data_IF_997540104521
#
_entry.id   IF_997540104521
#
_cell.length_a   1.000
_cell.length_b   1.000
_cell.length_c   1.000
_cell.angle_alpha   90.00
_cell.angle_beta   90.00
_cell.angle_gamma   90.00
#
_symmetry.space_group_name_H-M   'P 1'
#
loop_
_entity.id
_entity.type
_entity.pdbx_description
1 polymer ?
#
# COMPACT_ATOMS: atom_id res chain seq x y z
N UNK A 1 16.19 29.36 -8.32
CA UNK A 1 15.05 29.04 -9.09
C UNK A 1 15.01 27.51 -8.02
N UNK A 2 14.09 27.40 -7.80
CA UNK A 2 13.38 25.97 -6.56
C UNK A 2 12.18 26.10 -5.90
N UNK A 3 10.99 26.93 -6.39
CA UNK A 3 9.70 27.05 -6.08
C UNK A 3 8.41 26.77 -7.09
N UNK A 4 9.30 26.30 -8.65
CA UNK A 4 7.82 25.78 -9.51
C UNK A 4 7.74 24.55 -9.23
N UNK A 5 8.78 23.90 -8.58
CA UNK A 5 8.63 22.18 -8.61
C UNK A 5 7.63 22.01 -7.60
N UNK A 6 7.40 22.37 -6.50
CA UNK A 6 6.61 21.92 -5.50
C UNK A 6 4.99 22.05 -5.58
N UNK A 7 5.17 23.11 -6.06
CA UNK A 7 3.68 23.79 -6.46
C UNK A 7 2.56 22.40 -7.50
N UNK A 8 3.64 22.26 -8.50
CA UNK A 8 2.89 21.26 -9.38
C UNK A 8 2.47 19.67 -8.11
N UNK A 9 3.46 19.02 -7.72
CA UNK A 9 3.27 17.86 -6.89
C UNK A 9 1.95 18.19 -5.65
N UNK A 10 1.78 19.21 -5.25
CA UNK A 10 0.78 19.70 -4.41
C UNK A 10 -0.38 19.78 -5.43
N UNK A 11 -0.51 20.58 -6.00
CA UNK A 11 -1.79 20.45 -7.26
C UNK A 11 -2.55 19.03 -7.51
N UNK A 12 -1.28 17.69 -7.82
CA UNK A 12 -1.59 16.95 -8.38
C UNK A 12 -2.07 16.00 -6.78
N UNK A 13 -1.80 16.29 -5.91
CA UNK A 13 -2.22 15.18 -4.95
C UNK A 13 -3.47 16.04 -4.34
N UNK A 14 -3.48 17.05 -4.28
CA UNK A 14 -4.91 17.54 -3.77
C UNK A 14 -6.00 17.16 -4.64
N UNK A 15 -5.38 17.41 -6.04
CA UNK A 15 -6.74 16.50 -7.36
C UNK A 15 -7.09 15.03 -6.82
N UNK A 16 -5.72 14.32 -6.76
CA UNK A 16 -5.94 12.76 -6.56
C UNK A 16 -6.61 12.97 -5.10
N UNK A 17 -6.70 13.01 -4.00
CA UNK A 17 -7.77 13.65 -3.03
C UNK A 17 -8.99 13.68 -3.37
N UNK A 18 -9.17 14.49 -3.79
CA UNK A 18 -10.45 14.98 -4.35
C UNK A 18 -11.06 14.06 -5.25
N UNK A 19 -10.21 13.32 -5.55
CA UNK A 19 -10.63 11.63 -6.61
C UNK A 19 -10.90 10.63 -5.57
N UNK A 20 -10.80 10.85 -4.61
CA UNK A 20 -10.33 9.35 -3.51
C UNK A 20 -9.25 8.41 -3.97
N UNK A 21 -8.41 8.87 -4.27
CA UNK A 21 -7.16 7.97 -4.36
C UNK A 21 -6.36 8.50 -3.43
N UNK A 22 -5.51 7.07 -3.17
CA UNK A 22 -4.83 7.36 -2.01
C UNK A 22 -3.39 7.65 -2.23
N UNK A 23 -3.25 8.98 -1.53
CA UNK A 23 -2.07 9.67 -1.90
C UNK A 23 -0.96 9.60 -0.81
N UNK A 24 0.31 8.83 -0.88
CA UNK A 24 1.33 8.90 -0.35
C UNK A 24 2.34 10.17 -0.14
N UNK A 25 2.05 10.99 0.94
CA UNK A 25 2.68 11.96 0.99
C UNK A 25 3.93 11.47 1.80
N UNK A 26 5.32 11.36 1.31
CA UNK A 26 6.28 11.11 2.06
C UNK A 26 6.90 12.32 2.29
N UNK A 27 6.60 13.25 3.24
CA UNK A 27 6.99 14.04 4.59
C UNK A 27 8.29 13.52 5.33
N UNK A 28 9.51 13.74 5.11
CA UNK A 28 10.55 13.30 6.49
C UNK A 28 10.54 13.83 7.70
N UNK A 29 8.66 13.61 7.93
CA UNK A 29 8.13 14.49 9.31
C UNK A 29 8.67 13.33 10.39
N UNK A 30 9.56 14.03 11.11
CA UNK A 30 10.42 13.60 12.34
C UNK A 30 9.95 13.16 13.80
N UNK A 31 8.26 14.05 13.78
CA UNK A 31 8.04 14.52 14.88
C UNK A 31 6.46 14.29 14.51
N UNK A 32 6.00 13.21 15.36
CA UNK A 32 4.32 13.26 15.60
C UNK A 32 3.31 14.28 15.60
N UNK A 33 3.72 15.42 15.97
CA UNK A 33 2.80 16.65 16.69
C UNK A 33 2.73 16.92 15.24
N UNK A 34 3.46 17.50 14.02
CA UNK A 34 3.35 17.70 12.85
C UNK A 34 2.66 17.11 12.15
N UNK A 35 2.41 15.99 12.02
CA UNK A 35 1.51 14.77 11.20
C UNK A 35 0.02 15.32 12.26
N UNK A 36 0.21 15.43 12.88
CA UNK A 36 -1.18 15.13 13.38
C UNK A 36 -2.08 16.62 12.95
N UNK A 37 -1.01 17.95 13.07
CA UNK A 37 -1.46 19.20 12.73
C UNK A 37 -1.87 19.11 11.08
N UNK A 38 -1.56 18.37 10.29
CA UNK A 38 -2.08 17.94 8.99
C UNK A 38 -3.36 17.18 8.84
N UNK A 39 -3.64 16.79 9.67
CA UNK A 39 -4.83 16.21 9.62
C UNK A 39 -6.35 16.63 10.48
N UNK A 40 -5.59 17.30 11.43
CA UNK A 40 -6.86 18.09 12.03
C UNK A 40 -7.56 19.39 11.37
N UNK A 41 -7.20 20.07 10.63
CA UNK A 41 -7.63 20.57 9.76
C UNK A 41 -8.72 20.06 8.92
N UNK A 42 -9.08 19.16 8.25
CA UNK A 42 -10.08 18.49 7.98
C UNK A 42 -11.32 18.25 8.01
N UNK A 43 -11.45 18.69 9.59
CA UNK A 43 -12.53 18.26 10.42
C UNK A 43 -13.58 18.98 10.00
N UNK A 44 -14.33 18.39 9.27
CA UNK A 44 -16.07 18.24 8.63
C UNK A 44 -16.25 16.97 7.88
N UNK A 45 -15.71 15.48 8.43
CA UNK A 45 -16.00 14.36 8.41
C UNK A 45 -16.01 13.44 9.63
N UNK A 46 -16.70 13.71 10.43
CA UNK A 46 -17.16 12.68 11.79
C UNK A 46 -17.97 11.56 11.57
N UNK A 47 -17.20 10.52 11.24
CA UNK A 47 -17.90 9.12 11.92
C UNK A 47 -17.45 8.22 11.45
N UNK A 48 -16.55 7.07 11.66
CA UNK A 48 -16.60 5.51 11.56
C UNK A 48 -14.55 5.61 11.78
N UNK A 49 -14.49 5.73 13.19
CA UNK A 49 -13.20 4.71 13.68
C UNK A 49 -13.96 3.46 14.33
N UNK A 50 -13.59 3.08 13.22
CA UNK A 50 -13.94 1.54 13.36
C UNK A 50 -12.52 1.12 13.56
N UNK A 51 -11.88 0.14 14.26
CA UNK A 51 -10.51 -0.33 14.17
C UNK A 51 -10.08 -0.79 12.68
N UNK A 52 -10.03 0.34 12.10
CA UNK A 52 -9.16 0.29 10.44
C UNK A 52 -8.03 -0.34 10.16
N UNK A 53 -8.29 -1.60 10.62
CA UNK A 53 -7.00 -2.50 10.35
C UNK A 53 -7.47 -2.81 8.78
N UNK A 54 -6.47 -2.83 8.33
CA UNK A 54 -6.61 -3.33 6.94
C UNK A 54 -6.65 -4.51 6.74
N UNK A 55 -7.87 -5.20 6.10
CA UNK A 55 -8.02 -6.57 5.86
C UNK A 55 -6.42 -7.16 5.29
N UNK A 56 -6.05 -8.41 6.10
CA UNK A 56 -4.84 -8.97 5.38
C UNK A 56 -4.97 -9.54 4.19
N UNK A 57 -4.14 -8.80 3.46
CA UNK A 57 -3.77 -9.05 2.21
C UNK A 57 -2.49 -10.46 1.80
N UNK A 58 -2.41 -11.13 0.83
CA UNK A 58 -1.89 -12.15 0.70
C UNK A 58 -0.80 -11.79 -0.27
N UNK A 59 0.17 -12.30 -0.44
CA UNK A 59 1.04 -12.22 -1.61
C UNK A 59 1.46 -13.60 -1.72
N UNK A 60 1.68 -13.81 -3.30
CA UNK A 60 2.55 -14.84 -4.08
C UNK A 60 3.93 -14.53 -3.92
N UNK A 61 4.61 -14.71 -3.46
CA UNK A 61 6.16 -14.89 -3.28
C UNK A 61 6.91 -15.96 -4.17
N UNK A 62 7.80 -15.67 -5.48
CA UNK A 62 8.72 -16.50 -5.21
C UNK A 62 10.29 -16.38 -5.03
N UNK A 63 10.85 -17.88 -5.01
CA UNK A 63 12.37 -17.08 -4.76
C UNK A 63 13.60 -16.99 -5.84
N UNK A 64 13.99 -16.04 -5.84
CA UNK A 64 14.59 -15.41 -6.46
C UNK A 64 16.26 -15.88 -6.26
N UNK A 65 17.15 -16.28 -7.74
CA UNK A 65 18.28 -16.75 -7.73
C UNK A 65 19.33 -16.34 -6.38
N UNK A 66 18.94 -15.04 -5.95
CA UNK A 66 20.18 -14.23 -4.86
C UNK A 66 19.42 -14.58 -3.54
N UNK A 67 18.48 -15.43 -3.24
CA UNK A 67 17.60 -16.35 -2.38
C UNK A 67 16.69 -15.33 -1.73
N UNK A 68 16.34 -14.00 -2.08
CA UNK A 68 14.87 -13.11 -1.96
C UNK A 68 13.90 -13.79 -2.17
N UNK A 69 12.92 -13.49 -1.78
CA UNK A 69 11.66 -13.38 -1.99
C UNK A 69 10.99 -12.23 -2.49
N UNK A 70 10.51 -12.64 -3.76
CA UNK A 70 9.88 -11.47 -4.48
C UNK A 70 8.45 -11.36 -4.52
N UNK A 71 7.49 -10.74 -4.09
CA UNK A 71 5.93 -11.03 -4.48
C UNK A 71 5.89 -10.62 -6.00
N UNK A 72 5.33 -11.85 -6.38
CA UNK A 72 4.67 -11.68 -7.94
C UNK A 72 3.14 -11.48 -8.63
N UNK A 73 2.35 -11.72 -7.28
CA UNK A 73 1.31 -11.47 -6.89
C UNK A 73 0.66 -10.86 -6.13
N UNK A 74 -0.90 -10.51 -5.78
CA UNK A 74 -1.56 -10.04 -4.66
C UNK A 74 -3.00 -10.70 -4.68
N UNK A 75 -3.63 -11.52 -3.57
CA UNK A 75 -4.71 -12.00 -3.38
C UNK A 75 -5.49 -10.83 -1.92
N UNK A 76 -6.72 -10.55 -2.26
CA UNK A 76 -7.37 -9.94 -1.07
C UNK A 76 -8.00 -10.80 -0.38
N UNK A 77 -7.95 -12.19 -0.57
CA UNK A 77 -8.31 -13.24 0.65
C UNK A 77 -7.60 -14.53 -0.01
N UNK A 78 -7.31 -15.56 1.36
CA UNK A 78 -6.75 -16.97 1.12
C UNK A 78 -6.72 -17.44 0.24
N UNK A 79 -8.15 -17.56 -0.09
CA UNK A 79 -8.82 -18.95 -1.08
C UNK A 79 -8.28 -18.36 -2.49
N UNK A 80 -8.54 -16.92 -2.90
CA UNK A 80 -7.81 -16.63 -4.09
C UNK A 80 -6.33 -16.61 -3.90
N UNK A 81 -5.48 -16.34 -3.56
CA UNK A 81 -4.46 -16.56 -2.96
C UNK A 81 -3.52 -17.96 -3.16
N UNK A 82 -4.44 -19.30 -2.40
CA UNK A 82 -3.93 -20.54 -2.84
C UNK A 82 -4.59 -21.10 -4.36
N UNK A 83 -5.43 -20.21 -5.11
CA UNK A 83 -5.68 -20.62 -6.67
C UNK A 83 -4.53 -19.55 -7.37
N UNK A 84 -4.38 -18.97 -7.12
CA UNK A 84 -2.78 -18.23 -7.38
C UNK A 84 -1.69 -18.95 -7.44
N UNK A 85 -1.25 -19.36 -6.32
CA UNK A 85 -0.20 -20.15 -5.95
C UNK A 85 -0.48 -21.64 -6.84
N UNK A 86 -1.26 -22.15 -6.70
CA UNK A 86 -1.47 -23.54 -7.54
C UNK A 86 -1.48 -22.91 -8.95
N UNK A 87 -1.60 -22.01 -9.57
CA UNK A 87 -1.55 -21.83 -10.77
C UNK A 87 -0.08 -21.61 -11.11
N UNK A 88 0.55 -21.06 -10.92
CA UNK A 88 1.86 -20.66 -10.60
C UNK A 88 2.85 -21.70 -10.41
N UNK A 89 2.21 -23.38 -9.49
CA UNK A 89 2.95 -23.72 -9.57
C UNK A 89 3.08 -25.30 -10.68
N UNK A 90 1.92 -24.86 -11.06
CA UNK A 90 1.50 -25.88 -11.82
C UNK A 90 1.85 -25.45 -13.01
N UNK A 91 2.16 -24.33 -13.93
CA UNK A 91 2.33 -23.75 -15.07
C UNK A 91 3.82 -22.96 -15.23
N UNK A 92 4.60 -22.22 -13.91
CA UNK A 92 5.98 -22.18 -14.22
C UNK A 92 6.97 -22.34 -13.14
N UNK A 93 8.31 -22.96 -13.68
CA UNK A 93 9.17 -23.21 -13.17
C UNK A 93 9.25 -22.53 -12.01
N UNK A 94 10.10 -22.97 -10.73
CA UNK A 94 10.11 -22.14 -9.48
C UNK A 94 10.14 -22.70 -8.39
N UNK A 95 10.34 -22.08 -7.39
CA UNK A 95 9.85 -22.25 -5.70
C UNK A 95 9.35 -21.26 -5.09
N UNK A 96 7.73 -21.14 -5.03
CA UNK A 96 6.61 -20.64 -4.59
C UNK A 96 6.39 -20.99 -2.99
N UNK A 97 5.67 -19.59 -2.60
CA UNK A 97 4.98 -19.16 -1.27
C UNK A 97 4.03 -18.60 -0.85
N UNK A 98 3.12 -18.45 0.10
CA UNK A 98 2.24 -17.90 0.22
C UNK A 98 2.85 -16.76 1.44
N UNK A 99 2.60 -15.40 1.39
CA UNK A 99 3.01 -14.32 2.19
C UNK A 99 1.47 -13.55 2.68
N UNK A 100 1.38 -14.24 3.89
CA UNK A 100 0.30 -13.17 4.69
C UNK A 100 0.83 -12.15 4.94
N UNK A 101 0.05 -11.07 4.70
CA UNK A 101 0.69 -9.38 5.02
C UNK A 101 -0.32 -8.80 6.13
N UNK A 102 -0.22 -8.48 7.80
CA UNK A 102 -0.67 -8.27 8.18
C UNK A 102 -0.52 -6.82 8.73
N UNK A 103 -0.50 -6.07 7.87
CA UNK A 103 -0.40 -4.68 7.96
C UNK A 103 -0.88 -3.31 8.97
#
# INVERSE_FOLDING_TARGET
>A
MKDKEHDVFAKAAAQMQTNGFPVLVKTAVQDRAQLERLYTNGSDAQSNLGEDTPDPVWFVEELQLNGDWLAIDRADDQDEAEVKLSHVENHLPGTYRLKRSDW
#
